data_IF_034427029581
#
_entry.id   IF_034427029581
#
_cell.length_a   1.000
_cell.length_b   1.000
_cell.length_c   1.000
_cell.angle_alpha   90.00
_cell.angle_beta   90.00
_cell.angle_gamma   90.00
#
_symmetry.space_group_name_H-M   'P 1'
#
loop_
_entity.id
_entity.type
_entity.pdbx_description
1 polymer ?
#
# COMPACT_ATOMS: atom_id res chain seq x y z
N UNK A 1 -5.96 2.95 -10.18
CA UNK A 1 -7.21 2.38 -9.49
C UNK A 1 -6.54 1.85 -8.07
N UNK A 2 -5.47 1.59 -8.18
CA UNK A 2 -5.05 1.05 -6.82
C UNK A 2 -4.26 2.04 -5.82
N UNK A 3 -4.10 2.84 -6.56
CA UNK A 3 -3.89 4.65 -5.88
C UNK A 3 -4.58 5.40 -5.46
N UNK A 4 -5.90 4.88 -5.35
CA UNK A 4 -6.81 5.37 -4.72
C UNK A 4 -7.83 4.41 -3.79
N UNK A 5 -7.31 3.29 -3.49
CA UNK A 5 -7.83 2.25 -2.77
C UNK A 5 -6.48 1.86 -1.51
N UNK A 6 -6.89 3.09 -0.51
CA UNK A 6 -6.05 3.03 0.30
C UNK A 6 -6.11 1.53 1.61
N UNK A 7 -4.93 0.95 1.44
CA UNK A 7 -4.51 -0.24 1.90
C UNK A 7 -5.50 -0.34 3.85
N UNK A 8 -5.31 0.62 3.86
CA UNK A 8 -5.68 0.91 5.47
C UNK A 8 -6.93 1.90 5.88
N UNK A 9 -8.30 1.53 6.45
CA UNK A 9 -9.45 1.98 6.65
C UNK A 9 -8.83 2.16 8.28
N UNK A 10 -9.31 3.58 8.53
CA UNK A 10 -9.08 3.85 9.93
C UNK A 10 -10.55 3.63 10.83
N UNK A 11 -11.01 2.46 11.38
CA UNK A 11 -11.16 1.93 12.79
C UNK A 11 -9.90 1.99 13.24
N UNK A 12 -10.13 2.44 13.94
CA UNK A 12 -9.12 2.17 15.38
C UNK A 12 -8.72 0.84 15.96
N UNK A 13 -9.85 -0.21 15.57
CA UNK A 13 -10.02 -1.08 16.10
C UNK A 13 -9.37 -2.47 14.84
N UNK A 14 -8.98 -1.91 13.63
CA UNK A 14 -8.75 -2.57 12.25
C UNK A 14 -6.91 -2.41 12.55
N UNK A 15 -6.35 -0.85 12.44
CA UNK A 15 -5.28 -0.78 13.24
C UNK A 15 -4.69 -1.76 14.01
N UNK A 16 -5.45 -1.83 15.40
CA UNK A 16 -4.61 -2.49 16.30
C UNK A 16 -4.93 -4.33 16.29
N UNK A 17 -5.43 -4.51 15.12
CA UNK A 17 -5.56 -5.98 14.49
C UNK A 17 -6.50 -6.27 15.23
N UNK A 18 -7.72 -5.89 15.76
CA UNK A 18 -8.73 -6.26 16.35
C UNK A 18 -8.62 -6.18 17.75
N UNK A 19 -7.36 -5.63 18.49
CA UNK A 19 -6.77 -5.52 20.04
C UNK A 19 -7.23 -4.07 20.19
N UNK A 20 -8.57 -3.51 20.87
CA UNK A 20 -9.03 -2.34 21.44
C UNK A 20 -7.93 -1.91 22.46
N UNK A 21 -7.23 -3.14 23.16
CA UNK A 21 -6.51 -2.70 24.73
C UNK A 21 -5.11 -1.99 24.12
N UNK A 22 -4.99 -1.71 22.51
CA UNK A 22 -3.96 -1.01 21.93
C UNK A 22 -4.14 0.71 21.79
N UNK A 23 -5.56 0.62 21.33
CA UNK A 23 -6.01 2.24 21.22
C UNK A 23 -5.63 3.03 22.23
N UNK A 24 -5.01 4.23 22.01
CA UNK A 24 -5.39 5.40 23.24
C UNK A 24 -5.15 6.55 22.53
N UNK A 25 -6.36 6.89 23.03
CA UNK A 25 -7.07 8.61 22.89
C UNK A 25 -5.71 9.33 23.41
N UNK A 26 -5.33 10.07 22.28
CA UNK A 26 -4.62 11.90 22.68
C UNK A 26 -5.73 12.56 23.26
N UNK A 27 -5.75 12.57 24.57
CA UNK A 27 -6.54 13.66 25.76
C UNK A 27 -6.20 15.19 25.20
N UNK A 28 -6.62 16.02 25.28
CA UNK A 28 -6.52 17.19 25.42
C UNK A 28 -5.86 17.72 26.68
N UNK A 29 -5.60 16.80 27.98
CA UNK A 29 -5.51 17.29 29.52
C UNK A 29 -4.01 16.22 29.34
N UNK A 30 -3.70 15.05 28.57
CA UNK A 30 -2.35 14.41 28.92
C UNK A 30 -2.30 13.51 27.98
N UNK A 31 -1.10 13.36 27.32
CA UNK A 31 -0.70 12.77 26.31
C UNK A 31 -0.11 11.26 26.75
N UNK A 32 -0.52 9.98 25.83
CA UNK A 32 -0.12 8.65 26.62
C UNK A 32 1.28 8.61 27.15
N UNK A 33 2.23 9.06 26.77
CA UNK A 33 3.56 8.86 27.20
C UNK A 33 3.49 9.88 28.40
N UNK A 34 2.90 10.88 28.55
CA UNK A 34 2.83 11.72 30.53
C UNK A 34 2.08 10.92 31.30
N UNK A 35 1.31 10.07 30.94
CA UNK A 35 0.59 8.86 31.70
C UNK A 35 1.74 7.65 32.24
N UNK A 36 3.07 7.94 32.31
CA UNK A 36 3.60 6.33 32.60
C UNK A 36 3.66 4.89 32.53
N UNK A 37 2.85 4.80 31.12
CA UNK A 37 2.54 3.43 31.27
C UNK A 37 3.45 2.27 31.22
N UNK A 38 3.40 1.30 31.66
CA UNK A 38 4.40 0.37 31.98
C UNK A 38 4.50 -0.18 30.06
N UNK A 39 5.72 -0.70 29.77
CA UNK A 39 6.34 -1.52 29.01
C UNK A 39 5.64 -3.35 29.52
N UNK A 40 5.31 -4.12 28.24
CA UNK A 40 4.98 -5.60 28.61
C UNK A 40 6.14 -6.46 28.99
N UNK A 41 6.38 -7.65 29.95
CA UNK A 41 7.41 -8.37 30.10
C UNK A 41 7.88 -8.74 28.72
N UNK A 42 9.27 -7.97 28.68
CA UNK A 42 10.17 -7.98 27.90
C UNK A 42 10.24 -7.32 26.31
N UNK A 43 9.27 -6.62 26.33
CA UNK A 43 9.19 -5.57 25.35
C UNK A 43 9.23 -4.45 25.62
N UNK A 44 9.88 -3.15 24.87
CA UNK A 44 9.48 -2.02 24.87
C UNK A 44 8.46 -1.26 24.18
N UNK A 45 7.57 -0.19 24.76
CA UNK A 45 6.14 0.19 24.35
C UNK A 45 6.87 1.23 23.71
N UNK A 46 6.47 1.02 22.36
CA UNK A 46 6.55 2.53 21.42
C UNK A 46 4.90 3.21 20.75
N UNK A 47 4.08 4.46 20.51
CA UNK A 47 3.26 4.79 20.06
C UNK A 47 3.62 4.98 18.65
N UNK A 48 2.52 4.50 18.39
CA UNK A 48 2.19 4.89 16.75
C UNK A 48 1.01 6.05 16.44
N UNK A 49 1.23 7.27 16.70
CA UNK A 49 0.53 8.35 16.79
C UNK A 49 -0.13 8.80 15.01
N UNK A 50 -1.30 8.41 15.30
CA UNK A 50 -2.41 9.05 14.21
C UNK A 50 -1.91 10.23 13.82
N UNK A 51 -1.34 11.18 13.13
CA UNK A 51 -1.32 12.34 12.81
C UNK A 51 -2.20 12.94 12.27
N UNK A 52 -3.62 12.28 11.82
CA UNK A 52 -4.93 12.90 11.20
C UNK A 52 -5.83 11.87 10.86
N UNK A 53 -6.71 11.81 9.85
CA UNK A 53 -7.20 11.49 8.84
C UNK A 53 -8.20 11.87 7.95
N UNK A 54 -8.52 11.71 6.57
CA UNK A 54 -9.07 11.83 5.77
C UNK A 54 -10.54 11.51 5.32
N UNK A 55 -11.46 11.83 5.31
CA UNK A 55 -12.72 11.62 5.00
C UNK A 55 -12.73 10.63 4.06
N UNK A 56 -13.06 9.46 3.57
CA UNK A 56 -13.01 8.81 2.59
C UNK A 56 -14.20 9.14 1.28
N UNK A 57 -15.71 9.29 2.08
CA UNK A 57 -16.84 9.87 1.77
C UNK A 57 -16.72 10.94 0.93
N UNK A 58 -16.17 11.84 1.77
CA UNK A 58 -16.09 13.01 1.02
C UNK A 58 -14.80 13.51 -0.17
N UNK A 59 -13.60 12.65 0.05
CA UNK A 59 -12.84 12.45 -1.01
C UNK A 59 -12.86 12.08 -2.13
N UNK A 60 -13.33 10.83 -2.44
CA UNK A 60 -14.08 9.86 -3.44
C UNK A 60 -15.79 10.70 -3.84
N UNK A 61 -16.38 10.67 -3.27
CA UNK A 61 -17.49 11.40 -3.48
C UNK A 61 -17.09 12.95 -4.51
N UNK A 62 -16.28 13.74 -4.20
CA UNK A 62 -15.24 14.40 -5.45
C UNK A 62 -15.19 14.14 -7.20
N UNK A 63 -14.41 12.74 -6.36
CA UNK A 63 -14.11 12.34 -7.01
C UNK A 63 -14.96 11.70 -8.81
N UNK A 64 -15.65 10.95 -8.27
CA UNK A 64 -16.83 10.36 -8.85
C UNK A 64 -17.73 11.41 -9.05
N UNK A 65 -18.02 12.88 -8.21
CA UNK A 65 -18.51 13.84 -9.66
C UNK A 65 -17.93 14.36 -10.18
N UNK A 66 -16.43 14.08 -10.31
CA UNK A 66 -15.87 14.56 -11.55
C UNK A 66 -15.37 13.66 -12.74
N UNK A 67 -15.36 12.34 -12.04
CA UNK A 67 -15.23 11.81 -13.26
C UNK A 67 -16.45 10.13 -13.19
N UNK A 68 -17.15 10.19 -12.73
CA UNK A 68 -17.99 9.12 -13.00
C UNK A 68 -19.26 9.12 -13.44
N UNK A 69 -19.73 7.62 -14.16
CA UNK A 69 -20.68 8.33 -15.19
C UNK A 69 -21.78 7.60 -14.36
N UNK A 70 -22.99 8.46 -14.73
CA UNK A 70 -24.47 8.46 -14.12
C UNK A 70 -24.76 6.83 -14.72
N UNK A 71 -24.51 6.20 -14.85
CA UNK A 71 -24.80 4.60 -15.10
C UNK A 71 -24.18 3.69 -14.63
N UNK A 72 -23.55 4.14 -13.81
CA UNK A 72 -22.37 3.24 -12.67
C UNK A 72 -23.19 3.53 -11.31
N UNK A 73 -22.83 2.12 -10.67
CA UNK A 73 -23.21 1.70 -9.62
C UNK A 73 -22.52 2.99 -8.52
N UNK A 74 -22.78 3.81 -7.94
CA UNK A 74 -21.86 4.55 -6.76
C UNK A 74 -21.03 3.65 -5.95
N UNK A 75 -19.99 3.45 -5.79
CA UNK A 75 -19.68 2.99 -4.47
C UNK A 75 -19.53 3.68 -3.11
N UNK A 76 -20.23 2.80 -2.45
CA UNK A 76 -20.42 2.95 -1.05
C UNK A 76 -19.17 3.41 -0.30
N UNK A 77 -18.36 4.26 -0.76
CA UNK A 77 -17.18 4.09 0.45
C UNK A 77 -17.38 4.85 1.60
N UNK A 78 -17.43 4.37 2.88
CA UNK A 78 -16.98 4.90 4.56
C UNK A 78 -15.91 4.25 4.77
N UNK A 79 -15.62 5.39 5.81
CA UNK A 79 -14.30 5.24 6.31
C UNK A 79 -13.26 6.68 6.81
N UNK A 80 -12.31 6.07 7.37
CA UNK A 80 -11.09 7.58 7.04
C UNK A 80 -10.08 6.98 6.63
N UNK A 81 -8.98 7.46 5.71
CA UNK A 81 -7.52 7.04 5.56
C UNK A 81 -6.95 7.37 6.09
N UNK A 82 -6.09 7.11 7.02
CA UNK A 82 -4.80 7.65 7.75
C UNK A 82 -4.32 8.41 6.74
N UNK A 83 -3.77 9.71 7.46
CA UNK A 83 -3.21 11.49 6.66
C UNK A 83 -1.75 10.63 6.81
N UNK A 84 -1.23 10.46 8.14
CA UNK A 84 0.09 10.27 8.28
C UNK A 84 0.43 9.65 9.78
N UNK A 85 1.52 8.97 10.41
CA UNK A 85 1.65 8.48 11.44
C UNK A 85 2.98 8.81 11.75
N UNK A 86 3.46 8.58 13.32
CA UNK A 86 4.36 8.98 13.70
C UNK A 86 4.70 8.53 14.70
N UNK A 87 5.90 8.21 14.58
CA UNK A 87 6.43 6.86 16.15
C UNK A 87 7.32 7.51 16.96
N UNK A 88 6.87 7.67 18.05
CA UNK A 88 7.60 7.97 19.55
C UNK A 88 7.80 6.65 20.19
N UNK A 89 8.59 6.93 21.09
CA UNK A 89 8.83 5.60 22.24
C UNK A 89 8.02 6.08 23.64
N UNK A 90 8.56 5.27 24.40
CA UNK A 90 7.20 5.27 25.75
C UNK A 90 7.68 6.59 26.51
N UNK A 91 8.81 7.64 26.25
CA UNK A 91 9.10 8.79 26.87
C UNK A 91 7.82 9.95 25.86
N UNK A 92 7.76 9.64 24.75
CA UNK A 92 6.95 10.48 23.53
C UNK A 92 8.60 11.36 23.27
N UNK A 93 9.70 10.67 22.78
CA UNK A 93 10.39 11.21 21.91
C UNK A 93 10.26 10.39 20.44
N UNK A 94 10.37 11.43 19.12
CA UNK A 94 10.52 11.00 18.35
C UNK A 94 11.71 10.22 17.82
N UNK A 95 11.25 8.64 17.82
CA UNK A 95 11.83 7.71 17.17
C UNK A 95 13.39 8.00 16.14
N UNK A 96 14.53 7.32 15.76
CA UNK A 96 15.33 7.76 14.67
C UNK A 96 14.50 7.33 13.47
N UNK A 97 14.93 8.01 12.37
CA UNK A 97 14.46 7.57 10.98
C UNK A 97 14.46 6.08 10.46
N UNK A 98 13.05 5.61 10.04
CA UNK A 98 11.76 6.43 9.33
C UNK A 98 10.88 6.76 10.73
N UNK A 99 10.96 7.75 11.09
CA UNK A 99 9.93 8.05 12.15
C UNK A 99 8.31 8.31 11.55
N UNK A 100 8.56 9.04 10.51
CA UNK A 100 7.19 9.31 10.32
C UNK A 100 6.95 8.32 8.91
N UNK A 101 5.36 7.80 8.77
CA UNK A 101 4.95 7.48 7.20
C UNK A 101 3.70 8.15 7.08
N UNK A 102 3.82 8.54 5.73
CA UNK A 102 2.59 9.50 4.70
C UNK A 102 1.81 8.77 3.79
N UNK A 103 0.77 8.58 4.00
CA UNK A 103 -0.51 8.17 3.19
C UNK A 103 -0.12 8.76 1.74
N UNK A 104 0.17 8.29 0.69
CA UNK A 104 -0.21 9.14 -0.73
C UNK A 104 -1.28 9.65 -0.76
N UNK A 105 -2.62 8.98 -0.18
CA UNK A 105 -4.31 9.20 -0.55
C UNK A 105 -4.40 10.59 -0.37
N UNK A 106 -4.17 11.39 0.40
CA UNK A 106 -4.30 12.97 -0.03
C UNK A 106 -3.56 13.58 -1.86
N UNK A 107 -2.56 13.31 -1.23
CA UNK A 107 -1.78 13.70 -2.59
C UNK A 107 -2.35 13.09 -4.01
N UNK A 108 -2.99 12.19 -3.73
CA UNK A 108 -3.20 11.34 -4.87
C UNK A 108 -4.73 11.82 -5.81
N UNK A 109 -5.37 12.12 -4.60
CA UNK A 109 -7.25 12.55 -4.41
C UNK A 109 -6.64 14.03 -5.21
N UNK A 110 -5.74 14.64 -5.06
CA UNK A 110 -5.73 15.86 -5.09
C UNK A 110 -5.35 16.41 -6.40
N UNK A 111 -4.28 15.64 -6.90
CA UNK A 111 -3.85 15.61 -8.28
C UNK A 111 -4.90 15.08 -9.16
N UNK A 112 -5.67 14.04 -8.92
CA UNK A 112 -6.81 13.80 -10.16
C UNK A 112 -7.42 14.65 -9.89
N UNK A 113 -7.91 15.48 -8.49
CA UNK A 113 -8.80 16.42 -9.20
C UNK A 113 -8.17 17.80 -10.18
N UNK A 114 -7.11 17.77 -9.97
CA UNK A 114 -6.35 19.33 -10.44
C UNK A 114 -6.28 18.56 -11.93
N UNK A 115 -6.66 17.41 -11.91
CA UNK A 115 -6.29 17.03 -13.62
C UNK A 115 -4.67 15.98 -13.95
N UNK A 116 -4.06 16.01 -12.65
CA UNK A 116 -2.44 15.95 -12.71
C UNK A 116 -2.58 14.89 -12.79
N UNK A 117 -2.74 13.73 -13.26
CA UNK A 117 -2.55 12.10 -13.59
C UNK A 117 -1.16 11.88 -13.60
N UNK A 118 -0.29 12.93 -14.40
CA UNK A 118 0.93 12.02 -14.69
C UNK A 118 1.92 12.83 -13.61
N UNK A 119 1.43 13.57 -12.69
CA UNK A 119 2.04 13.65 -11.28
C UNK A 119 1.87 12.76 -10.06
N UNK A 120 1.19 11.72 -9.82
CA UNK A 120 0.91 10.58 -9.40
C UNK A 120 2.24 9.86 -9.50
N UNK A 121 2.91 10.01 -10.63
CA UNK A 121 4.32 8.81 -10.46
C UNK A 121 5.34 9.74 -9.82
N UNK A 122 5.57 11.22 -9.31
CA UNK A 122 6.09 11.75 -8.48
C UNK A 122 6.10 11.64 -7.08
N UNK A 123 4.92 10.75 -6.39
CA UNK A 123 4.70 10.55 -5.15
C UNK A 123 6.07 10.06 -3.95
N UNK A 124 7.20 9.09 -5.01
CA UNK A 124 8.20 8.50 -3.98
C UNK A 124 9.06 9.81 -3.50
N UNK A 125 9.32 11.03 -4.40
CA UNK A 125 9.97 12.32 -4.23
C UNK A 125 9.44 13.06 -2.98
N UNK A 126 8.00 13.46 -3.76
CA UNK A 126 6.83 13.84 -2.86
C UNK A 126 6.89 13.38 -1.81
N UNK A 127 6.89 12.47 -1.15
CA UNK A 127 6.88 11.74 0.07
C UNK A 127 7.99 12.35 1.03
N UNK A 128 9.25 11.71 0.34
CA UNK A 128 10.31 11.58 1.06
C UNK A 128 10.62 13.06 1.66
N UNK A 129 10.59 14.51 0.75
CA UNK A 129 9.92 15.74 1.23
C UNK A 129 9.26 15.92 2.16
N UNK A 130 8.14 15.23 1.98
CA UNK A 130 7.00 15.45 3.08
C UNK A 130 6.90 14.76 4.55
N UNK A 131 8.33 13.95 4.48
CA UNK A 131 8.71 13.07 5.60
C UNK A 131 9.92 14.30 6.43
N UNK A 132 10.45 14.20 5.82
CA UNK A 132 11.97 15.31 6.53
C UNK A 132 10.91 16.25 6.92
N UNK A 133 9.97 17.25 6.31
CA UNK A 133 9.28 18.68 6.46
C UNK A 133 8.73 18.60 8.05
N UNK A 134 7.79 17.12 7.50
CA UNK A 134 6.96 16.89 9.20
C UNK A 134 7.88 16.07 10.31
N UNK A 135 8.85 16.03 10.05
CA UNK A 135 9.93 15.95 11.19
C UNK A 135 10.44 16.90 11.53
N UNK A 136 11.08 17.70 10.78
CA UNK A 136 11.80 19.20 11.15
C UNK A 136 10.64 19.21 11.88
N UNK A 137 9.32 19.99 11.21
CA UNK A 137 7.79 20.31 12.46
C UNK A 137 7.73 20.00 13.46
N UNK A 138 7.57 18.90 13.86
CA UNK A 138 7.38 17.84 15.06
C UNK A 138 8.65 18.40 16.10
N UNK A 139 9.66 18.41 15.65
CA UNK A 139 10.89 18.58 16.52
C UNK A 139 11.00 20.35 16.49
N UNK A 140 10.40 21.29 15.99
CA UNK A 140 10.10 22.77 15.52
C UNK A 140 11.22 22.77 15.74
N UNK A 141 12.25 22.38 14.64
CA UNK A 141 12.89 23.09 14.15
C UNK A 141 12.90 23.32 12.81
N UNK A 142 13.56 24.68 13.03
CA UNK A 142 13.31 26.15 11.81
C UNK A 142 13.75 25.94 10.86
N UNK A 143 13.63 26.69 9.60
CA UNK A 143 14.73 25.96 8.15
C UNK A 143 15.78 26.77 8.30
N UNK A 144 16.85 26.08 8.66
CA UNK A 144 18.60 26.65 8.51
C UNK A 144 18.90 26.41 9.53
N UNK A 145 18.39 26.14 10.58
CA UNK A 145 19.04 25.09 11.68
C UNK A 145 19.13 23.89 11.82
N UNK A 146 20.64 23.61 12.49
CA UNK A 146 21.10 21.86 12.55
C UNK A 146 21.00 21.39 13.63
N UNK A 147 20.16 22.27 14.64
CA UNK A 147 20.33 20.95 15.97
C UNK A 147 18.90 20.23 16.12
N UNK A 148 19.21 19.38 15.39
CA UNK A 148 17.88 18.56 15.17
C UNK A 148 18.32 17.24 16.64
N UNK A 149 19.19 16.58 16.86
CA UNK A 149 19.70 15.61 17.75
C UNK A 149 19.34 15.97 18.99
N UNK A 150 19.79 17.06 19.91
CA UNK A 150 19.15 17.65 20.83
C UNK A 150 17.77 17.67 20.95
N UNK A 151 17.27 18.28 20.07
CA UNK A 151 15.51 18.21 19.90
C UNK A 151 15.31 16.97 19.61
N UNK A 152 15.51 16.16 19.16
CA UNK A 152 14.93 14.31 19.61
C UNK A 152 14.95 13.98 20.90
N UNK A 153 16.08 14.73 21.27
CA UNK A 153 15.48 13.73 23.54
C UNK A 153 14.28 14.95 23.92
N UNK A 154 13.97 15.55 23.48
CA UNK A 154 12.75 15.98 23.99
C UNK A 154 11.08 15.52 23.59
N UNK A 155 9.94 15.45 24.71
CA UNK A 155 8.94 14.43 24.08
C UNK A 155 8.41 15.28 23.62
N UNK A 156 7.38 15.16 22.58
CA UNK A 156 6.32 15.62 21.78
C UNK A 156 5.12 16.02 22.13
N UNK A 157 5.10 17.55 21.94
CA UNK A 157 3.84 18.03 22.65
C UNK A 157 2.64 17.72 21.47
N UNK A 158 1.53 18.15 22.30
CA UNK A 158 0.26 18.07 21.65
C UNK A 158 0.64 19.70 20.50
N UNK A 159 0.80 20.51 20.76
CA UNK A 159 1.02 21.87 19.99
C UNK A 159 1.91 21.31 18.59
N UNK A 160 3.08 20.70 18.98
CA UNK A 160 3.84 20.01 17.76
C UNK A 160 3.27 19.16 16.90
N UNK A 161 2.53 18.48 17.46
CA UNK A 161 1.64 17.06 16.79
C UNK A 161 0.41 18.19 15.67
N UNK A 162 -0.29 19.24 16.31
CA UNK A 162 -1.67 19.81 16.07
C UNK A 162 -0.59 20.62 14.61
N UNK A 163 0.46 21.55 14.73
CA UNK A 163 1.19 21.69 13.92
C UNK A 163 1.80 20.99 12.69
N UNK A 164 2.58 20.28 13.20
CA UNK A 164 2.76 19.12 11.83
C UNK A 164 1.63 18.34 11.41
N UNK A 165 0.59 18.33 11.72
CA UNK A 165 -0.87 17.67 11.09
C UNK A 165 -1.55 19.18 10.06
N UNK A 166 -1.40 20.45 10.93
CA UNK A 166 -1.78 21.73 9.89
C UNK A 166 -0.81 21.88 8.61
N UNK A 167 0.59 21.83 9.07
CA UNK A 167 1.38 21.95 7.76
C UNK A 167 1.12 21.27 6.88
N UNK A 168 1.18 20.11 6.94
CA UNK A 168 0.69 18.71 6.17
C UNK A 168 -0.60 18.37 5.35
N UNK A 169 -1.40 19.13 5.68
CA UNK A 169 -2.98 18.91 5.11
C UNK A 169 -2.82 20.63 4.37
N UNK A 170 -2.13 21.71 4.80
CA UNK A 170 -1.74 22.59 3.62
C UNK A 170 -1.13 22.51 2.60
N UNK A 171 0.31 21.11 2.90
CA UNK A 171 1.04 21.41 2.05
C UNK A 171 0.84 19.97 0.57
N UNK A 172 -0.47 19.35 1.25
CA UNK A 172 -1.03 18.66 0.22
C UNK A 172 -2.33 19.27 -0.41
N UNK A 173 -3.06 20.53 -0.03
CA UNK A 173 -3.69 21.11 -0.06
C UNK A 173 -5.59 20.97 0.04
N UNK A 174 -5.22 19.69 1.45
CA UNK A 174 -6.51 18.92 1.50
C UNK A 174 -7.65 19.91 2.14
N UNK A 175 -9.10 19.79 1.51
CA UNK A 175 -9.97 21.00 2.10
C UNK A 175 -10.32 20.47 3.69
N UNK A 176 -10.20 21.61 4.58
CA UNK A 176 -10.29 21.49 5.60
C UNK A 176 -11.52 20.20 6.55
N UNK A 177 -12.87 20.47 5.83
CA UNK A 177 -13.80 19.63 5.92
C UNK A 177 -13.86 18.02 5.77
N UNK A 178 -12.98 17.87 4.66
CA UNK A 178 -12.39 16.65 4.73
C UNK A 178 -11.60 16.15 5.67
N UNK A 179 -10.39 16.82 6.61
CA UNK A 179 -9.36 16.10 7.46
C UNK A 179 -10.52 16.06 8.88
N UNK A 180 -9.71 15.06 9.59
CA UNK A 180 -9.53 15.38 10.64
C UNK A 180 -8.53 15.61 11.24
N UNK A 181 -8.26 15.89 12.94
CA UNK A 181 -6.78 16.27 13.41
C UNK A 181 -7.07 14.76 14.22
N UNK A 182 -5.47 15.10 14.89
CA UNK A 182 -4.65 13.60 15.75
C UNK A 182 -6.07 13.40 16.83
N UNK A 183 -6.36 12.46 16.90
CA UNK A 183 -7.24 11.72 17.84
C UNK A 183 -6.76 10.49 18.71
N UNK A 184 -5.63 10.15 18.34
CA UNK A 184 -5.84 8.62 19.14
C UNK A 184 -3.80 8.02 18.58
N UNK A 185 -3.50 7.53 19.50
CA UNK A 185 -2.40 6.43 19.11
C UNK A 185 -2.19 4.98 19.36
N UNK A 186 -1.38 4.06 18.40
CA UNK A 186 -1.36 2.39 18.98
C UNK A 186 -0.62 2.29 19.72
N UNK A 187 -0.46 1.57 20.73
CA UNK A 187 0.39 0.94 21.07
C UNK A 187 0.97 -0.26 20.79
N UNK A 188 2.54 0.22 20.34
CA UNK A 188 3.35 -1.03 19.38
C UNK A 188 4.52 -1.50 20.81
N UNK A 189 4.44 -2.54 20.76
CA UNK A 189 5.37 -3.63 21.90
C UNK A 189 6.44 -4.63 20.98
N UNK A 190 7.55 -3.83 20.84
CA UNK A 190 8.73 -4.49 20.51
C UNK A 190 9.54 -5.34 21.38
N UNK A 191 10.34 -6.43 20.71
CA UNK A 191 10.54 -7.74 22.12
C UNK A 191 12.39 -7.14 22.35
N UNK A 192 12.97 -6.62 23.40
CA UNK A 192 13.99 -6.30 23.70
C UNK A 192 15.23 -6.72 23.05
N UNK A 193 15.05 -7.90 22.39
CA UNK A 193 15.66 -8.46 21.49
C UNK A 193 16.14 -7.78 19.85
N UNK A 194 15.20 -7.32 19.91
CA UNK A 194 15.14 -6.06 18.38
C UNK A 194 15.88 -4.96 19.07
N UNK A 195 16.72 -4.57 18.45
CA UNK A 195 17.71 -3.26 18.67
C UNK A 195 16.78 -2.32 17.64
N UNK A 196 15.83 -2.45 16.90
CA UNK A 196 15.01 -1.45 15.81
C UNK A 196 13.87 -0.95 16.78
N UNK A 197 13.63 0.62 16.50
CA UNK A 197 12.02 0.90 16.99
C UNK A 197 11.28 0.04 15.46
N UNK A 198 9.77 -0.08 15.82
CA UNK A 198 9.21 -0.50 14.54
C UNK A 198 8.69 0.82 13.95
N UNK A 199 8.66 0.25 12.49
CA UNK A 199 8.56 1.12 11.48
C UNK A 199 7.33 1.87 11.44
N UNK A 200 6.86 2.94 11.23
CA UNK A 200 5.92 3.48 10.97
C UNK A 200 4.75 2.38 9.92
N UNK A 201 3.87 2.10 10.46
CA UNK A 201 2.59 0.91 9.87
C UNK A 201 2.72 1.69 8.21
N UNK A 202 2.70 0.59 7.43
CA UNK A 202 2.62 0.62 5.90
C UNK A 202 1.23 1.55 5.57
N UNK A 203 1.49 2.57 5.32
CA UNK A 203 0.39 3.31 4.73
C UNK A 203 -0.58 3.57 3.21
N UNK A 204 0.48 3.42 2.57
CA UNK A 204 0.90 2.69 1.06
C UNK A 204 0.97 1.77 0.45
N UNK A 205 0.75 1.23 -0.81
CA UNK A 205 0.90 0.04 -1.57
C UNK A 205 1.63 0.04 -1.37
N UNK A 206 2.19 -2.03 -1.39
CA UNK A 206 3.71 -1.76 -1.56
C UNK A 206 4.17 -2.16 -2.89
N UNK A 207 3.46 -2.01 -3.98
CA UNK A 207 3.39 -2.16 -5.37
C UNK A 207 4.55 -0.97 -5.59
N UNK A 208 3.80 -0.12 -4.81
CA UNK A 208 4.46 1.51 -5.24
C UNK A 208 5.95 1.97 -5.61
N UNK A 209 6.62 0.98 -4.54
CA UNK A 209 8.15 0.46 -4.96
C UNK A 209 8.72 0.46 -6.18
N UNK A 210 7.98 -1.18 -6.45
CA UNK A 210 8.25 -2.05 -6.86
C UNK A 210 7.83 -1.24 -8.71
N UNK A 211 6.59 -0.48 -8.98
CA UNK A 211 6.08 0.54 -9.94
C UNK A 211 7.20 1.14 -10.29
N UNK A 212 7.70 2.15 -8.90
CA UNK A 212 8.48 3.08 -9.43
C UNK A 212 10.13 2.65 -9.77
N UNK A 213 10.44 1.23 -9.48
CA UNK A 213 11.82 0.18 -9.93
C UNK A 213 11.13 0.14 -11.76
N UNK A 214 10.42 -0.34 -11.72
CA UNK A 214 9.70 -0.38 -12.75
C UNK A 214 10.40 0.75 -14.10
N UNK A 215 8.88 1.33 -13.99
CA UNK A 215 9.40 3.22 -14.44
C UNK A 215 11.17 3.40 -14.66
N UNK A 216 11.37 2.93 -13.65
CA UNK A 216 12.89 3.59 -13.76
C UNK A 216 13.84 2.93 -15.13
N UNK A 217 14.11 1.70 -14.88
CA UNK A 217 14.04 0.45 -15.26
C UNK A 217 14.06 0.42 -16.99
N UNK A 218 12.91 0.89 -17.24
CA UNK A 218 11.89 1.66 -18.33
C UNK A 218 12.67 2.72 -19.05
N UNK A 219 12.67 3.66 -18.41
CA UNK A 219 13.38 4.56 -18.72
C UNK A 219 14.63 4.52 -19.18
N UNK A 220 15.79 4.21 -18.36
CA UNK A 220 17.02 3.80 -18.60
C UNK A 220 17.34 2.89 -19.63
N UNK A 221 16.48 2.01 -20.38
CA UNK A 221 16.45 0.91 -20.96
C UNK A 221 16.54 -0.32 -20.70
N UNK A 222 17.11 -0.34 -19.23
CA UNK A 222 17.69 -1.67 -18.43
C UNK A 222 16.83 -2.72 -18.21
N UNK A 223 15.29 -2.41 -18.62
CA UNK A 223 14.05 -3.39 -18.23
C UNK A 223 14.15 -4.90 -18.83
N UNK A 224 13.60 -5.73 -17.69
CA UNK A 224 13.82 -7.02 -18.36
C UNK A 224 12.90 -7.37 -19.43
N UNK A 225 13.27 -8.36 -20.40
CA UNK A 225 12.85 -8.41 -21.53
C UNK A 225 10.85 -9.02 -21.35
N UNK A 226 10.80 -9.85 -19.96
CA UNK A 226 9.83 -9.87 -19.61
C UNK A 226 8.53 -9.03 -19.08
N UNK A 227 8.88 -8.14 -18.12
CA UNK A 227 8.08 -6.59 -18.04
C UNK A 227 8.10 -5.75 -19.54
N UNK A 228 9.43 -5.82 -20.40
CA UNK A 228 8.74 -5.17 -21.87
C UNK A 228 7.62 -5.78 -22.95
N UNK A 229 7.34 -7.09 -22.20
CA UNK A 229 6.36 -8.31 -23.38
C UNK A 229 4.94 -7.57 -22.25
N UNK A 230 5.40 -7.66 -21.03
CA UNK A 230 3.55 -7.80 -20.50
C UNK A 230 3.10 -6.27 -21.08
N UNK A 231 4.29 -4.88 -20.90
CA UNK A 231 3.47 -3.58 -21.16
C UNK A 231 3.08 -3.65 -22.56
N UNK A 232 3.60 -4.81 -23.78
CA UNK A 232 3.07 -4.86 -25.59
C UNK A 232 4.10 -3.71 -26.04
N UNK A 233 5.31 -3.55 -25.26
CA UNK A 233 6.05 -2.71 -26.01
C UNK A 233 6.92 -3.62 -26.67
N UNK A 234 7.31 -5.01 -26.53
CA UNK A 234 7.69 -5.96 -27.27
C UNK A 234 6.62 -7.14 -27.39
N UNK A 235 5.99 -7.45 -29.16
CA UNK A 235 4.92 -8.36 -29.49
C UNK A 235 5.64 -9.13 -29.92
N UNK A 236 4.93 -11.03 -29.75
CA UNK A 236 5.41 -11.77 -30.11
C UNK A 236 5.39 -12.01 -31.79
N UNK A 237 6.09 -12.47 -32.36
CA UNK A 237 6.34 -12.49 -33.69
C UNK A 237 4.94 -13.10 -34.54
N UNK A 238 4.09 -13.77 -33.41
CA UNK A 238 3.06 -14.79 -33.71
C UNK A 238 2.06 -14.69 -32.43
N UNK A 239 0.89 -14.60 -32.72
CA UNK A 239 -0.46 -15.08 -31.62
C UNK A 239 -1.13 -16.16 -32.39
N UNK A 240 -1.48 -16.98 -31.97
CA UNK A 240 -2.47 -18.22 -31.75
C UNK A 240 -3.74 -17.65 -30.90
N UNK A 241 -5.03 -17.95 -31.39
CA UNK A 241 -6.41 -18.16 -30.99
C UNK A 241 -6.83 -19.54 -30.33
N UNK A 242 -6.62 -19.98 -29.05
CA UNK A 242 -7.17 -20.96 -28.59
C UNK A 242 -8.64 -21.63 -28.99
N UNK A 243 -9.76 -19.90 -28.89
CA UNK A 243 -10.81 -20.44 -28.72
C UNK A 243 -10.95 -20.37 -30.61
N UNK A 244 -10.62 -19.71 -30.86
CA UNK A 244 -10.82 -19.80 -32.46
C UNK A 244 -9.83 -20.50 -33.22
N UNK A 245 -8.75 -20.96 -32.82
CA UNK A 245 -7.74 -22.11 -34.06
C UNK A 245 -7.89 -23.91 -33.02
N UNK A 246 -8.57 -24.20 -33.63
CA UNK A 246 -8.98 -25.90 -33.07
C UNK A 246 -7.49 -26.46 -32.88
N UNK A 247 -6.64 -26.13 -34.11
CA UNK A 247 -5.25 -26.77 -34.50
C UNK A 247 -4.65 -26.81 -33.17
N UNK A 248 -4.61 -25.11 -33.03
CA UNK A 248 -3.87 -24.64 -31.77
C UNK A 248 -4.12 -25.13 -30.54
N UNK A 249 -5.45 -25.28 -30.57
CA UNK A 249 -5.72 -26.04 -29.20
C UNK A 249 -5.74 -27.67 -29.19
N UNK A 250 -5.65 -28.05 -29.54
CA UNK A 250 -5.65 -29.65 -30.01
C UNK A 250 -4.10 -29.44 -29.84
N UNK A 251 -3.41 -29.44 -30.44
CA UNK A 251 -1.54 -29.06 -30.05
C UNK A 251 -1.37 -28.78 -28.56
N UNK A 252 -2.36 -27.51 -28.25
CA UNK A 252 -1.95 -27.20 -26.18
C UNK A 252 -2.16 -28.55 -25.52
N UNK A 253 -3.14 -29.37 -25.85
CA UNK A 253 -4.02 -30.38 -25.52
C UNK A 253 -3.23 -31.60 -25.56
N UNK A 254 -2.46 -31.82 -26.35
CA UNK A 254 -1.76 -33.36 -26.55
C UNK A 254 -1.20 -34.03 -25.43
N UNK A 255 -1.16 -34.91 -25.43
CA UNK A 255 -0.32 -36.16 -24.37
C UNK A 255 0.86 -35.45 -24.16
N UNK A 256 1.67 -34.78 -25.34
CA UNK A 256 3.22 -34.46 -25.04
C UNK A 256 3.67 -32.79 -24.87
N UNK A 257 2.86 -32.35 -24.33
CA UNK A 257 2.58 -31.57 -23.29
C UNK A 257 2.03 -31.36 -22.15
N UNK A 258 1.49 -32.73 -21.71
CA UNK A 258 0.93 -32.70 -20.08
C UNK A 258 2.36 -33.05 -19.34
N UNK A 259 2.21 -32.41 -18.27
CA UNK A 259 3.37 -32.51 -17.30
C UNK A 259 2.73 -33.79 -16.90
N UNK A 260 4.25 -34.34 -16.88
CA UNK A 260 5.16 -36.39 -16.61
C UNK A 260 4.25 -36.08 -15.14
N UNK A 261 4.13 -35.41 -14.02
CA UNK A 261 4.09 -35.27 -12.66
C UNK A 261 2.62 -35.11 -12.08
N UNK A 262 1.72 -34.72 -13.27
CA UNK A 262 0.23 -34.06 -13.28
C UNK A 262 -0.50 -35.57 -12.89
N UNK A 263 -1.19 -35.85 -11.67
CA UNK A 263 -1.91 -36.31 -10.94
C UNK A 263 -3.08 -35.52 -10.55
N UNK A 264 -4.27 -35.65 -11.21
CA UNK A 264 -5.40 -35.51 -10.47
C UNK A 264 -5.71 -36.33 -8.97
N UNK A 265 -5.87 -35.53 -7.78
CA UNK A 265 -5.93 -36.58 -7.08
C UNK A 265 -7.63 -36.96 -7.19
N UNK A 266 -7.80 -37.88 -5.89
CA UNK A 266 -8.77 -38.43 -5.83
C UNK A 266 -10.13 -37.44 -5.53
N UNK A 267 -11.16 -37.52 -6.01
CA UNK A 267 -12.31 -37.01 -5.47
C UNK A 267 -12.28 -35.47 -6.36
N UNK A 268 -11.30 -35.09 -7.05
CA UNK A 268 -10.93 -33.36 -7.09
C UNK A 268 -11.59 -33.64 -8.97
N UNK A 269 -12.25 -32.22 -8.96
CA UNK A 269 -12.69 -31.75 -9.90
C UNK A 269 -12.09 -32.05 -11.46
N UNK A 270 -12.19 -31.96 -12.74
CA UNK A 270 -11.45 -32.34 -13.62
C UNK A 270 -11.42 -30.96 -14.56
N UNK A 271 -9.94 -30.57 -14.69
CA UNK A 271 -9.70 -29.33 -15.22
C UNK A 271 -10.54 -29.56 -16.99
N UNK A 272 -11.38 -28.65 -17.03
CA UNK A 272 -12.52 -27.58 -18.47
C UNK A 272 -10.83 -28.07 -19.42
N UNK A 273 -11.10 -27.91 -20.85
CA UNK A 273 -10.26 -27.88 -21.78
C UNK A 273 -9.34 -26.92 -21.87
N UNK A 274 -9.82 -25.58 -21.59
CA UNK A 274 -8.89 -24.43 -21.62
C UNK A 274 -8.05 -24.47 -20.85
N UNK A 275 -8.60 -24.66 -19.54
CA UNK A 275 -7.78 -25.16 -18.17
C UNK A 275 -6.48 -25.90 -17.89
N UNK A 276 -6.75 -26.89 -18.56
CA UNK A 276 -6.01 -28.35 -19.77
C UNK A 276 -4.81 -27.46 -19.99
N UNK A 277 -5.25 -26.66 -21.46
CA UNK A 277 -4.30 -25.66 -22.50
C UNK A 277 -3.91 -24.87 -21.09
N UNK A 278 -3.98 -24.30 -20.62
CA UNK A 278 -3.43 -23.27 -19.82
C UNK A 278 -2.22 -24.04 -18.94
N UNK A 279 -2.33 -24.77 -18.37
CA UNK A 279 -1.35 -25.88 -17.50
C UNK A 279 0.06 -25.74 -18.71
N UNK A 280 -0.97 -26.81 -19.37
CA UNK A 280 0.23 -27.48 -20.74
C UNK A 280 1.15 -26.25 -21.12
N UNK A 281 0.66 -24.92 -21.42
CA UNK A 281 1.25 -23.93 -21.90
C UNK A 281 1.84 -23.27 -20.74
N UNK A 282 1.78 -23.02 -19.92
CA UNK A 282 2.70 -22.50 -18.49
C UNK A 282 4.23 -23.12 -18.47
N UNK A 283 3.99 -24.73 -18.34
CA UNK A 283 5.13 -25.53 -18.36
C UNK A 283 6.47 -25.56 -19.21
N UNK A 284 5.64 -25.20 -20.72
CA UNK A 284 5.90 -25.35 -22.14
C UNK A 284 6.89 -24.00 -22.07
N UNK A 285 6.21 -22.93 -21.98
CA UNK A 285 6.53 -20.98 -22.14
C UNK A 285 7.48 -20.85 -20.88
N UNK A 286 7.25 -21.00 -19.75
CA UNK A 286 8.47 -21.15 -18.28
C UNK A 286 9.50 -21.68 -18.59
N UNK A 287 9.83 -23.08 -18.78
CA UNK A 287 11.03 -23.77 -19.44
C UNK A 287 11.72 -22.42 -20.06
N UNK A 288 11.70 -21.84 -21.32
CA UNK A 288 12.04 -20.35 -22.07
C UNK A 288 12.22 -19.27 -21.52
N UNK A 289 11.51 -19.11 -20.07
CA UNK A 289 11.85 -17.70 -19.58
C UNK A 289 10.22 -16.90 -20.03
N UNK A 290 9.22 -17.53 -20.52
CA UNK A 290 8.40 -16.86 -20.66
C UNK A 290 7.54 -16.12 -19.82
N UNK A 291 6.51 -15.34 -20.20
CA UNK A 291 5.46 -14.93 -19.88
C UNK A 291 4.54 -15.65 -19.84
N UNK A 292 3.59 -15.84 -18.78
CA UNK A 292 2.08 -16.34 -19.26
C UNK A 292 0.90 -15.64 -18.58
N UNK A 293 0.49 -15.03 -19.30
CA UNK A 293 -1.15 -14.19 -18.06
C UNK A 293 -2.56 -15.16 -18.31
N UNK A 294 -2.88 -15.87 -16.98
CA UNK A 294 -4.30 -16.70 -17.08
C UNK A 294 -5.31 -15.19 -16.83
N UNK A 295 -5.97 -14.95 -17.42
CA UNK A 295 -7.34 -14.02 -17.25
C UNK A 295 -8.89 -14.97 -17.27
N UNK A 296 -9.58 -14.91 -16.27
CA UNK A 296 -10.81 -15.37 -16.38
C UNK A 296 -11.87 -14.56 -15.21
N UNK A 297 -13.16 -14.54 -15.63
CA UNK A 297 -13.89 -13.84 -14.62
C UNK A 297 -13.98 -14.37 -13.60
N UNK A 298 -14.84 -14.34 -11.74
CA UNK A 298 -14.86 -14.80 -11.01
C UNK A 298 -15.76 -16.35 -11.16
N UNK A 299 -15.24 -17.14 -10.38
CA UNK A 299 -16.00 -18.48 -10.50
C UNK A 299 -15.36 -19.54 -11.55
N UNK A 300 -14.32 -19.04 -12.48
CA UNK A 300 -14.17 -19.31 -13.70
C UNK A 300 -13.03 -21.07 -13.16
N UNK A 301 -12.79 -21.19 -11.85
CA UNK A 301 -12.04 -21.89 -11.58
C UNK A 301 -10.31 -22.17 -11.47
N UNK A 302 -10.06 -20.39 -11.59
CA UNK A 302 -8.51 -20.27 -11.95
C UNK A 302 -7.47 -20.56 -10.70
N UNK A 303 -8.27 -20.56 -9.12
CA UNK A 303 -7.76 -21.38 -8.03
C UNK A 303 -7.41 -22.61 -8.19
N UNK A 304 -8.77 -23.44 -8.83
CA UNK A 304 -8.44 -24.97 -9.00
C UNK A 304 -7.52 -25.27 -10.29
N UNK A 305 -7.04 -24.36 -11.11
CA UNK A 305 -5.36 -24.35 -12.04
C UNK A 305 -4.53 -23.84 -11.87
N UNK A 306 -4.23 -22.83 -10.82
CA UNK A 306 -3.19 -22.85 -9.90
C UNK A 306 -2.77 -24.04 -9.01
N UNK A 307 -3.84 -24.57 -8.13
CA UNK A 307 -3.30 -26.14 -7.30
C UNK A 307 -2.91 -27.03 -8.64
N UNK A 308 -2.93 -27.25 -9.39
CA UNK A 308 -2.70 -28.07 -10.63
C UNK A 308 -1.26 -27.70 -11.08
N UNK A 309 -1.22 -26.62 -11.11
CA UNK A 309 0.51 -25.69 -11.48
C UNK A 309 1.35 -26.09 -10.59
N UNK A 310 1.08 -25.81 -9.09
CA UNK A 310 1.70 -26.27 -7.76
C UNK A 310 1.76 -27.68 -7.08
N UNK A 311 0.83 -28.43 -7.76
CA UNK A 311 0.92 -30.43 -7.13
C UNK A 311 2.22 -30.83 -8.23
#
# INVERSE_FOLDING_TARGET
MEVLSPPTYVRSEDLAGGDKGRVVALSEQTLPWERGEKSRPNQRLYYQVVLGSVKMESAIGRLIERYGDSREERPKVRGKAILAIVVVDRQGQLVESPAVGISSFGWDVMCALNGELADLARWPDVESQLVIRTEKRLLGIAPGDEDGEERRAHPLTRAALLAAYEALVHELGLPREWVEPPEFAIRSFVYFKDPNPPEPLLLNSFFLADLALARRLLAEGKSPQNLRRYLGIERPQSSRDLLHDTAALAEAVSPGFTPPSRWPGIGRSPLVLLQQAAVNLTFRETKVGGLLGINGPPGTGKTTLLRDLVA
#
